data_IF_549608606575
#
_entry.id   IF_549608606575
#
_cell.length_a   1.000
_cell.length_b   1.000
_cell.length_c   1.000
_cell.angle_alpha   90.00
_cell.angle_beta   90.00
_cell.angle_gamma   90.00
#
_symmetry.space_group_name_H-M   'P 1'
#
loop_
_entity.id
_entity.type
_entity.pdbx_description
1 polymer ?
#
# COMPACT_ATOMS: atom_id res chain seq x y z
N UNK A 1 11.55 -14.58 5.51
CA UNK A 1 10.89 -13.53 4.43
C UNK A 1 10.20 -12.44 5.80
N UNK A 2 9.37 -13.01 5.93
CA UNK A 2 8.12 -11.89 7.02
C UNK A 2 8.86 -10.64 7.71
N UNK A 3 9.85 -11.34 8.57
CA UNK A 3 10.83 -10.82 8.88
C UNK A 3 11.17 -8.82 8.56
N UNK A 4 11.80 -9.22 6.74
CA UNK A 4 12.08 -7.79 6.09
C UNK A 4 11.26 -7.05 5.80
N UNK A 5 10.07 -7.50 5.83
CA UNK A 5 8.87 -6.55 5.75
C UNK A 5 8.10 -5.61 7.31
N UNK A 6 9.27 -5.85 8.28
CA UNK A 6 8.71 -5.26 9.35
C UNK A 6 9.06 -4.26 9.80
N UNK A 7 9.59 -3.46 8.83
CA UNK A 7 10.38 -1.95 9.06
C UNK A 7 9.35 -1.19 9.85
N UNK A 8 9.58 -0.77 10.98
CA UNK A 8 8.68 0.24 11.98
C UNK A 8 8.80 1.87 11.42
N UNK A 9 9.21 2.36 10.55
CA UNK A 9 9.23 3.37 10.32
C UNK A 9 8.19 3.41 8.78
N UNK A 10 7.50 2.05 8.33
CA UNK A 10 6.89 2.16 7.59
C UNK A 10 5.47 1.16 8.39
N UNK A 11 4.49 2.06 8.68
CA UNK A 11 3.29 1.12 9.90
C UNK A 11 2.32 0.95 9.08
N UNK A 12 2.09 1.30 7.78
CA UNK A 12 1.64 -0.10 6.79
C UNK A 12 1.92 -1.39 6.37
N UNK A 13 3.31 -1.40 6.66
CA UNK A 13 4.06 -2.53 6.13
C UNK A 13 3.98 -3.38 7.44
N UNK A 14 4.26 -2.82 8.93
CA UNK A 14 4.90 -3.45 10.51
C UNK A 14 3.94 -4.06 10.87
N UNK A 15 2.83 -4.92 10.22
CA UNK A 15 1.74 -5.27 10.80
C UNK A 15 2.16 -7.33 10.67
N UNK A 16 1.24 -7.67 11.63
CA UNK A 16 1.24 -9.27 11.18
C UNK A 16 0.47 -10.09 10.11
N UNK A 17 -0.75 -9.14 9.77
CA UNK A 17 -1.00 -9.15 8.38
C UNK A 17 0.07 -9.31 6.69
N UNK A 18 1.00 -8.87 6.82
CA UNK A 18 2.42 -9.17 5.96
C UNK A 18 2.78 -10.46 5.69
N UNK A 19 2.76 -11.64 7.56
CA UNK A 19 3.08 -12.43 7.32
C UNK A 19 1.83 -13.61 7.03
N UNK A 20 0.38 -13.36 7.45
CA UNK A 20 -0.77 -14.29 6.52
C UNK A 20 -0.80 -13.77 5.50
N UNK A 21 -0.51 -13.05 4.93
CA UNK A 21 -0.65 -12.51 3.23
C UNK A 21 0.48 -13.34 2.41
N UNK A 22 1.38 -13.38 3.32
CA UNK A 22 2.69 -14.49 2.32
C UNK A 22 2.14 -15.87 2.40
N UNK A 23 1.97 -16.69 3.96
CA UNK A 23 2.01 -18.01 3.85
C UNK A 23 0.22 -18.15 3.59
N UNK A 24 -0.55 -17.24 3.32
CA UNK A 24 -1.72 -17.66 2.93
C UNK A 24 -1.76 -17.73 1.60
N UNK A 25 -1.11 -16.64 0.84
CA UNK A 25 -1.15 -16.93 -0.81
C UNK A 25 0.34 -18.37 -1.22
N UNK A 26 0.93 -18.98 -0.21
CA UNK A 26 1.63 -19.64 -0.37
C UNK A 26 0.77 -20.71 -0.44
N UNK A 27 0.00 -21.21 0.65
CA UNK A 27 -0.96 -22.08 0.77
C UNK A 27 -1.77 -22.23 -0.35
N UNK A 28 -2.83 -21.09 -0.52
CA UNK A 28 -3.68 -21.31 -1.38
C UNK A 28 -3.79 -21.06 -2.82
N UNK A 29 -2.47 -20.13 -3.63
CA UNK A 29 -2.21 -20.38 -5.16
C UNK A 29 -1.37 -21.06 -4.56
N UNK A 30 -0.43 -21.10 -4.11
CA UNK A 30 0.69 -22.57 -4.33
C UNK A 30 0.45 -24.22 -4.35
N UNK A 31 -0.97 -24.10 -3.80
CA UNK A 31 -0.92 -25.57 -3.22
C UNK A 31 -1.83 -25.73 -5.15
N UNK A 32 -2.72 -24.63 -5.20
CA UNK A 32 -3.60 -24.80 -6.85
C UNK A 32 -2.54 -24.87 -7.95
N UNK A 33 -1.55 -24.21 -7.82
CA UNK A 33 -0.77 -24.34 -8.81
C UNK A 33 -0.21 -25.84 -9.00
N UNK A 34 0.14 -26.49 -8.09
CA UNK A 34 0.95 -27.51 -7.99
C UNK A 34 -0.27 -28.23 -8.54
N UNK A 35 -1.41 -28.38 -7.84
CA UNK A 35 -2.40 -29.29 -8.36
C UNK A 35 -2.77 -29.44 -10.12
N UNK A 36 -2.84 -28.09 -10.46
CA UNK A 36 -2.52 -27.85 -12.21
C UNK A 36 -1.33 -28.34 -12.36
N UNK A 37 -0.46 -28.33 -11.94
CA UNK A 37 0.96 -29.43 -12.50
C UNK A 37 1.05 -30.45 -12.61
N UNK A 38 0.13 -31.16 -11.65
CA UNK A 38 -0.04 -32.92 -11.23
C UNK A 38 -1.83 -33.25 -12.19
N UNK A 39 -2.32 -32.48 -12.81
CA UNK A 39 -3.21 -32.34 -13.58
C UNK A 39 -3.30 -34.03 -14.78
N UNK A 40 -1.58 -33.43 -15.52
CA UNK A 40 -1.65 -33.89 -16.81
C UNK A 40 -1.05 -35.67 -16.61
N UNK A 41 -1.23 -35.83 -15.33
CA UNK A 41 -0.59 -36.95 -14.43
C UNK A 41 -1.06 -37.62 -13.77
N UNK A 42 -3.01 -37.60 -14.46
CA UNK A 42 -3.96 -37.91 -13.61
C UNK A 42 -4.05 -38.09 -12.30
N UNK A 43 -4.02 -36.98 -11.36
CA UNK A 43 -4.51 -36.30 -10.15
C UNK A 43 -6.50 -37.09 -10.08
N UNK A 44 -5.88 -37.68 -8.43
CA UNK A 44 -6.87 -38.08 -8.54
C UNK A 44 -8.04 -37.33 -7.56
N UNK A 45 -8.91 -37.41 -7.71
CA UNK A 45 -10.34 -36.82 -7.00
C UNK A 45 -9.95 -36.82 -5.21
N UNK A 46 -9.53 -37.69 -4.67
CA UNK A 46 -8.72 -37.56 -2.98
C UNK A 46 -7.92 -36.56 -3.54
N UNK A 47 -6.80 -36.15 -4.32
CA UNK A 47 -5.74 -35.21 -4.43
C UNK A 47 -6.39 -33.77 -4.48
N UNK A 48 -7.47 -33.89 -5.46
CA UNK A 48 -8.04 -32.24 -5.44
C UNK A 48 -8.82 -31.97 -4.82
N UNK A 49 -9.32 -32.99 -3.54
CA UNK A 49 -9.74 -33.15 -2.03
C UNK A 49 -8.53 -32.49 -1.61
N UNK A 50 -7.41 -32.99 -1.33
CA UNK A 50 -6.22 -32.32 -0.65
C UNK A 50 -6.02 -30.54 -0.48
N UNK A 51 -5.78 -30.61 -1.93
CA UNK A 51 -5.10 -29.64 -2.59
C UNK A 51 -6.20 -28.71 -2.28
N UNK A 52 -7.42 -28.95 -2.13
CA UNK A 52 -8.75 -27.65 -1.81
C UNK A 52 -8.94 -27.22 -0.29
N UNK A 53 -8.70 -28.25 0.33
CA UNK A 53 -8.52 -27.99 1.63
C UNK A 53 -7.10 -27.44 2.00
N UNK A 54 -6.02 -27.66 1.74
CA UNK A 54 -4.54 -27.13 1.56
C UNK A 54 -5.25 -25.13 1.25
N UNK A 55 -5.84 -25.04 0.14
CA UNK A 55 -5.91 -23.91 -0.46
C UNK A 55 -7.11 -22.91 0.31
N UNK A 56 -7.63 -23.62 1.07
CA UNK A 56 -8.86 -23.52 2.02
C UNK A 56 -8.31 -23.19 3.00
N UNK A 57 -7.57 -23.50 3.78
CA UNK A 57 -6.76 -23.15 5.16
C UNK A 57 -5.54 -21.95 4.82
N UNK A 58 -5.63 -21.63 3.31
CA UNK A 58 -4.61 -20.17 2.82
C UNK A 58 -5.31 -19.16 2.87
N UNK A 59 -6.80 -19.39 2.10
CA UNK A 59 -7.94 -18.13 2.18
C UNK A 59 -8.08 -17.51 3.33
N UNK A 60 -8.02 -18.58 4.01
CA UNK A 60 -9.01 -18.72 6.16
C UNK A 60 -7.77 -17.83 6.64
N UNK A 61 -6.66 -18.00 6.68
CA UNK A 61 -5.33 -17.54 7.35
C UNK A 61 -5.08 -15.71 6.53
N UNK A 62 -5.52 -15.41 4.86
CA UNK A 62 -5.70 -14.74 4.59
C UNK A 62 -6.32 -13.88 5.34
N UNK A 63 -7.86 -14.44 5.53
CA UNK A 63 -8.96 -13.49 5.61
C UNK A 63 -8.77 -12.97 7.10
N UNK A 64 -8.53 -13.88 7.69
CA UNK A 64 -7.95 -13.71 9.21
C UNK A 64 -7.20 -12.25 9.29
N UNK A 65 -6.10 -12.40 8.83
CA UNK A 65 -4.96 -11.39 8.34
C UNK A 65 -6.39 -9.68 8.24
N UNK A 66 -7.02 -9.88 7.05
CA UNK A 66 -7.35 -8.81 6.22
C UNK A 66 -8.60 -8.17 7.47
N UNK A 67 -8.85 -9.35 8.88
CA UNK A 67 -9.87 -8.84 10.14
C UNK A 67 -9.02 -8.21 10.73
N UNK A 68 -7.82 -8.89 11.26
CA UNK A 68 -6.90 -8.45 11.68
C UNK A 68 -6.42 -6.55 11.66
N UNK A 69 -5.92 -6.56 10.03
CA UNK A 69 -5.45 -5.68 9.42
C UNK A 69 -6.49 -4.27 9.74
N UNK A 70 -7.52 -4.53 9.42
CA UNK A 70 -8.58 -3.57 9.33
C UNK A 70 -8.65 -2.67 10.58
N UNK A 71 -8.34 -3.76 11.70
CA UNK A 71 -8.57 -2.58 13.22
C UNK A 71 -7.06 -2.21 13.89
N UNK A 72 -6.20 -2.73 13.28
CA UNK A 72 -4.77 -2.57 12.87
C UNK A 72 -4.56 -0.86 12.29
N UNK A 73 -4.98 -0.45 10.88
CA UNK A 73 -4.59 0.28 10.45
C UNK A 73 -5.60 1.98 10.98
N UNK A 74 -6.05 1.68 11.66
CA UNK A 74 -7.45 2.28 12.01
C UNK A 74 -6.08 2.98 13.28
N UNK A 75 -5.29 2.67 13.69
CA UNK A 75 -4.01 3.23 15.28
C UNK A 75 -3.88 4.69 15.29
N UNK A 76 -3.67 5.20 13.93
CA UNK A 76 -2.97 6.69 13.94
C UNK A 76 -2.04 6.70 12.45
N UNK A 77 -1.91 7.79 12.51
CA UNK A 77 -0.52 8.35 11.21
C UNK A 77 -0.60 7.37 9.59
N UNK A 78 -0.13 7.55 9.05
CA UNK A 78 -0.12 6.80 7.99
C UNK A 78 -0.62 5.87 7.84
N UNK A 79 -0.71 4.80 8.06
CA UNK A 79 -2.10 3.68 8.58
C UNK A 79 -3.36 4.24 8.39
N UNK A 80 -3.76 5.26 8.54
CA UNK A 80 -5.07 5.95 8.90
C UNK A 80 -5.59 6.41 7.68
N UNK A 81 -3.85 7.29 6.73
CA UNK A 81 -4.48 7.91 5.53
C UNK A 81 -4.27 7.03 4.76
N UNK A 82 -3.95 5.74 4.55
CA UNK A 82 -3.98 4.25 3.51
C UNK A 82 -4.96 3.74 4.04
N UNK A 83 -5.57 3.52 4.63
CA UNK A 83 -7.11 3.10 5.28
C UNK A 83 -8.17 4.09 4.35
N UNK A 84 -8.02 5.05 4.96
CA UNK A 84 -8.50 6.27 4.37
C UNK A 84 -9.06 5.76 2.50
N UNK A 85 -7.73 6.34 2.31
CA UNK A 85 -7.58 6.23 0.98
C UNK A 85 -8.27 4.86 -0.09
N UNK A 86 -8.34 3.65 0.94
CA UNK A 86 -8.36 2.59 0.39
C UNK A 86 -10.39 2.51 0.64
N UNK A 87 -10.88 3.12 1.88
CA UNK A 87 -12.58 3.24 1.40
C UNK A 87 -13.25 4.15 0.68
N UNK A 88 -12.01 5.02 0.49
CA UNK A 88 -12.42 6.16 -0.39
C UNK A 88 -12.49 5.73 -1.99
N UNK A 89 -11.13 6.04 -2.72
CA UNK A 89 -10.74 6.26 -3.83
C UNK A 89 -10.57 4.17 -3.91
N UNK A 90 -10.34 3.92 -3.64
CA UNK A 90 -10.18 2.32 -3.80
C UNK A 90 -11.65 1.43 -3.17
N UNK A 91 -12.52 2.09 -2.56
CA UNK A 91 -13.54 1.48 -1.68
C UNK A 91 -14.04 -0.20 -2.68
N UNK A 92 -14.18 0.45 -4.11
CA UNK A 92 -14.92 -1.14 -4.95
C UNK A 92 -13.92 -2.04 -4.69
N UNK A 93 -12.59 -1.78 -4.95
CA UNK A 93 -11.31 -3.07 -5.03
C UNK A 93 -11.44 -3.54 -4.03
N UNK A 94 -11.86 -2.69 -2.89
CA UNK A 94 -11.62 -3.16 -1.21
C UNK A 94 -12.74 -4.40 -1.19
N UNK A 95 -14.11 -4.08 -1.16
CA UNK A 95 -14.99 -4.39 -1.65
C UNK A 95 -15.19 -6.00 -2.10
N UNK A 96 -14.53 -5.49 -3.04
CA UNK A 96 -14.48 -6.77 -4.90
C UNK A 96 -12.76 -8.07 -3.86
N UNK A 97 -11.93 -7.91 -3.35
CA UNK A 97 -10.88 -8.16 -2.73
C UNK A 97 -11.95 -9.12 -1.58
N UNK A 98 -12.68 -8.25 -0.52
CA UNK A 98 -12.82 -9.20 0.38
C UNK A 98 -14.31 -10.08 -0.45
N UNK A 99 -15.06 -9.92 -1.11
CA UNK A 99 -15.64 -10.83 -1.69
C UNK A 99 -15.35 -12.01 -2.19
N UNK A 100 -14.41 -11.92 -3.06
CA UNK A 100 -13.50 -12.81 -4.12
C UNK A 100 -13.10 -13.49 -2.99
N UNK A 101 -12.24 -13.14 -1.85
CA UNK A 101 -12.35 -14.19 -0.39
C UNK A 101 -13.12 -15.05 -0.07
N UNK A 102 -14.53 -14.48 -0.03
CA UNK A 102 -15.66 -14.70 0.48
C UNK A 102 -15.89 -16.35 -0.91
N UNK A 103 -15.86 -15.85 -1.78
CA UNK A 103 -16.37 -16.62 -3.43
C UNK A 103 -15.45 -17.97 -3.25
N UNK A 104 -14.12 -17.23 -3.32
CA UNK A 104 -13.08 -18.46 -3.39
C UNK A 104 -13.14 -19.33 -2.00
N UNK A 105 -13.63 -19.42 -0.95
CA UNK A 105 -13.30 -19.94 -0.47
C UNK A 105 -14.97 -21.06 -0.17
N UNK A 106 -15.81 -20.60 -0.75
CA UNK A 106 -17.40 -21.57 -1.19
C UNK A 106 -17.12 -22.73 -1.87
N UNK A 107 -16.03 -21.73 -3.22
CA UNK A 107 -15.51 -22.66 -4.19
C UNK A 107 -14.36 -24.00 -3.21
N UNK A 108 -13.82 -23.25 -3.06
CA UNK A 108 -12.94 -24.33 -1.84
C UNK A 108 -13.64 -25.79 -1.42
N UNK A 109 -14.83 -25.11 -0.09
CA UNK A 109 -15.43 -26.22 -0.11
C UNK A 109 -16.47 -27.12 -0.74
N UNK A 110 -16.78 -26.35 -2.30
CA UNK A 110 -17.58 -27.08 -3.39
C UNK A 110 -17.05 -28.28 -3.60
N UNK A 111 -15.48 -27.85 -4.14
CA UNK A 111 -14.12 -28.89 -4.62
C UNK A 111 -13.95 -30.22 -3.68
N UNK A 112 -14.50 -29.76 -2.39
CA UNK A 112 -13.78 -30.99 -1.69
C UNK A 112 -15.32 -31.88 -1.47
N UNK A 113 -16.07 -31.19 -1.57
CA UNK A 113 -17.49 -32.15 -1.88
C UNK A 113 -17.98 -32.61 -2.96
N UNK A 114 -17.49 -32.09 -4.17
CA UNK A 114 -17.39 -32.90 -5.49
C UNK A 114 -16.21 -32.39 -6.59
N UNK A 115 -15.50 -33.00 -6.27
CA UNK A 115 -13.98 -32.91 -6.73
C UNK A 115 -14.06 -32.92 -8.59
N UNK A 116 -13.84 -31.85 -9.13
CA UNK A 116 -13.97 -31.59 -10.20
C UNK A 116 -12.80 -30.95 -11.10
N UNK A 117 -12.34 -31.09 -12.15
CA UNK A 117 -11.34 -30.65 -13.09
C UNK A 117 -11.38 -29.58 -13.41
N UNK A 118 -13.00 -29.23 -14.01
CA UNK A 118 -13.69 -27.95 -14.22
C UNK A 118 -13.85 -27.27 -13.46
N UNK A 119 -14.54 -27.27 -12.51
CA UNK A 119 -14.64 -26.32 -11.02
C UNK A 119 -12.82 -26.32 -10.55
N UNK A 120 -11.84 -26.88 -10.35
CA UNK A 120 -10.52 -26.96 -10.03
C UNK A 120 -10.35 -25.51 -11.35
N UNK A 121 -10.16 -25.65 -12.35
CA UNK A 121 -9.68 -24.54 -13.26
C UNK A 121 -10.32 -23.23 -13.03
N UNK A 122 -11.51 -23.63 -12.37
CA UNK A 122 -12.11 -22.19 -12.32
C UNK A 122 -11.64 -21.52 -11.28
N UNK A 123 -11.37 -22.71 -10.08
CA UNK A 123 -11.11 -22.12 -8.46
C UNK A 123 -9.34 -21.39 -8.68
N UNK A 124 -8.60 -22.47 -9.45
CA UNK A 124 -7.49 -21.57 -9.83
C UNK A 124 -6.89 -20.17 -10.36
N UNK A 125 -8.10 -19.83 -11.36
CA UNK A 125 -8.25 -18.65 -11.98
C UNK A 125 -8.83 -17.28 -11.07
N UNK A 126 -9.69 -18.03 -10.54
CA UNK A 126 -10.78 -16.83 -9.03
C UNK A 126 -9.40 -16.30 -8.13
N UNK A 127 -8.73 -17.51 -7.86
CA UNK A 127 -7.91 -17.01 -6.88
C UNK A 127 -6.66 -16.10 -7.11
N UNK A 128 -6.20 -16.93 -8.62
CA UNK A 128 -4.92 -15.64 -9.20
C UNK A 128 -5.77 -14.85 -9.34
N UNK A 129 -6.86 -14.08 -9.93
CA UNK A 129 -7.16 -12.91 -10.14
C UNK A 129 -7.78 -12.35 -8.44
N UNK A 130 -8.32 -12.86 -7.57
CA UNK A 130 -7.99 -12.19 -6.11
C UNK A 130 -6.57 -11.88 -5.18
N UNK A 131 -5.46 -12.97 -5.62
CA UNK A 131 -4.21 -12.51 -5.43
C UNK A 131 -3.92 -11.37 -6.07
N UNK A 132 -3.71 -11.23 -6.84
CA UNK A 132 -3.25 -10.06 -7.96
C UNK A 132 -4.07 -9.06 -8.08
N UNK A 133 -5.31 -8.40 -7.45
CA UNK A 133 -6.84 -7.77 -7.34
C UNK A 133 -5.70 -7.21 -5.65
N UNK A 134 -5.46 -8.09 -4.74
CA UNK A 134 -4.72 -7.89 -3.15
C UNK A 134 -3.36 -7.13 -3.70
N UNK A 135 -2.49 -7.58 -4.30
CA UNK A 135 -1.17 -6.97 -4.62
C UNK A 135 -1.72 -5.40 -5.12
N UNK A 136 -2.50 -5.41 -6.37
CA UNK A 136 -2.26 -4.51 -6.83
C UNK A 136 -3.21 -2.93 -5.57
N UNK A 137 -3.86 -3.64 -4.75
CA UNK A 137 -4.35 -2.74 -3.71
C UNK A 137 -3.49 -2.11 -3.03
N UNK A 138 -3.09 -3.55 -2.00
CA UNK A 138 -1.52 -2.91 -1.56
C UNK A 138 -0.46 -2.10 -2.29
N UNK A 139 0.19 -2.40 -3.18
CA UNK A 139 0.89 -1.27 -4.24
C UNK A 139 0.50 0.28 -4.31
N UNK A 140 -1.12 0.06 -4.72
CA UNK A 140 -1.82 1.39 -4.30
C UNK A 140 -1.84 2.24 -3.30
N UNK A 141 -1.64 1.54 -2.58
CA UNK A 141 -1.85 2.38 -0.87
C UNK A 141 -0.94 2.06 0.06
N UNK A 142 0.02 1.66 -0.55
CA UNK A 142 1.38 2.06 0.21
C UNK A 142 1.91 3.50 -0.38
N UNK A 143 1.55 4.08 0.85
CA UNK A 143 1.97 5.57 0.67
C UNK A 143 3.57 5.54 1.49
N UNK A 144 4.37 6.33 0.71
CA UNK A 144 5.24 6.63 1.17
C UNK A 144 5.53 8.23 1.83
N UNK A 145 4.96 8.42 3.08
CA UNK A 145 4.63 9.55 3.78
C UNK A 145 5.99 9.95 5.05
N UNK A 146 6.64 8.92 5.11
CA UNK A 146 7.93 9.38 6.00
C UNK A 146 8.93 9.00 5.02
N UNK A 147 9.04 9.08 3.88
CA UNK A 147 10.62 9.07 3.03
C UNK A 147 10.65 10.31 2.46
N UNK A 148 10.68 11.63 2.65
CA UNK A 148 10.50 12.82 1.87
C UNK A 148 12.20 13.06 1.85
N UNK A 149 12.90 12.17 0.36
CA UNK A 149 13.81 12.39 -0.02
C UNK A 149 13.53 11.74 -1.56
N UNK A 150 14.46 12.73 -2.17
CA UNK A 150 14.18 12.35 -4.06
C UNK A 150 13.34 11.13 -4.94
N UNK A 151 12.53 10.36 -3.90
CA UNK A 151 11.50 9.97 -5.00
C UNK A 151 10.18 10.56 -5.17
N UNK A 152 9.58 11.79 -4.68
CA UNK A 152 8.68 12.43 -5.42
C UNK A 152 8.90 13.90 -5.99
N UNK A 153 9.71 14.31 -6.17
CA UNK A 153 10.69 15.18 -6.44
C UNK A 153 10.11 15.86 -7.82
N UNK A 154 9.36 14.92 -8.69
CA UNK A 154 9.21 15.09 -10.19
C UNK A 154 7.69 14.75 -10.28
N UNK A 155 6.49 14.27 -9.59
CA UNK A 155 5.30 13.91 -9.28
C UNK A 155 4.89 14.99 -8.68
N UNK A 156 4.27 15.50 -9.97
CA UNK A 156 3.29 16.62 -9.50
C UNK A 156 1.94 16.34 -8.99
N UNK A 157 1.51 15.39 -8.75
CA UNK A 157 0.22 14.98 -8.63
C UNK A 157 0.46 14.73 -6.67
N UNK A 158 1.53 14.03 -6.58
CA UNK A 158 1.91 13.96 -5.57
C UNK A 158 2.08 15.67 -4.38
N UNK A 159 2.66 16.59 -5.60
CA UNK A 159 2.61 17.87 -4.63
C UNK A 159 1.30 18.81 -4.71
N UNK A 160 0.15 18.50 -5.72
CA UNK A 160 -0.86 18.74 -5.44
C UNK A 160 -1.62 18.31 -3.89
N UNK A 161 -1.44 16.35 -4.10
CA UNK A 161 -2.34 16.08 -2.58
C UNK A 161 -1.37 16.27 -1.69
N UNK A 162 -0.01 16.46 -1.14
CA UNK A 162 0.88 16.88 -0.28
C UNK A 162 0.31 18.35 0.19
N UNK A 163 -0.12 19.31 -0.59
CA UNK A 163 -0.84 20.66 -0.27
C UNK A 163 -2.49 20.43 0.06
N UNK A 164 -3.23 19.69 -0.63
CA UNK A 164 -4.32 19.69 -0.21
C UNK A 164 -4.67 19.35 1.16
N UNK A 165 -3.73 17.84 1.30
CA UNK A 165 -4.05 17.16 2.58
C UNK A 165 -3.26 17.92 3.75
N UNK A 166 -2.85 19.21 3.82
CA UNK A 166 -1.75 19.35 4.98
C UNK A 166 -0.35 19.38 4.80
N UNK A 167 0.04 18.00 4.47
CA UNK A 167 1.51 17.80 4.05
C UNK A 167 2.57 18.15 4.32
N UNK A 168 2.33 19.55 3.22
CA UNK A 168 3.58 20.81 2.47
C UNK A 168 4.06 21.16 3.99
N UNK A 169 3.16 21.53 5.25
CA UNK A 169 3.42 22.18 6.36
C UNK A 169 4.57 21.27 7.26
N UNK A 170 5.09 20.18 6.84
CA UNK A 170 5.79 19.66 7.52
C UNK A 170 7.09 19.83 7.06
N UNK A 171 7.87 20.39 7.42
CA UNK A 171 9.38 20.73 7.27
C UNK A 171 10.31 19.64 6.41
N UNK A 172 9.94 18.51 6.85
CA UNK A 172 10.44 16.99 6.31
C UNK A 172 9.99 16.64 4.60
N UNK A 173 8.65 16.85 4.56
CA UNK A 173 8.18 16.90 3.14
C UNK A 173 8.92 17.27 2.24
N UNK A 174 9.94 18.55 2.23
CA UNK A 174 10.43 18.93 0.77
C UNK A 174 9.88 19.58 0.11
N UNK A 175 7.91 19.44 -0.02
CA UNK A 175 7.40 20.24 -0.64
C UNK A 175 6.71 21.51 -0.33
N UNK A 176 7.99 22.45 -1.02
CA UNK A 176 6.86 23.97 -0.79
C UNK A 176 5.90 23.84 -1.41
N UNK A 177 4.49 24.50 -0.98
CA UNK A 177 3.52 25.36 -1.80
C UNK A 177 3.77 26.07 -2.18
N UNK A 178 3.59 26.42 -3.51
CA UNK A 178 3.86 27.59 -4.08
C UNK A 178 2.88 29.19 -3.49
N UNK A 179 3.41 28.97 -2.07
CA UNK A 179 2.41 30.21 -1.66
C UNK A 179 3.06 31.31 -2.32
N UNK A 180 2.65 31.90 -2.98
CA UNK A 180 2.71 33.24 -3.50
C UNK A 180 2.99 34.53 -1.88
N UNK A 181 3.90 34.18 -1.09
CA UNK A 181 4.05 35.45 -0.17
C UNK A 181 4.42 36.64 -0.89
N UNK A 182 2.58 37.46 -0.59
CA UNK A 182 3.07 38.94 -0.81
C UNK A 182 3.96 39.32 -0.13
N UNK A 183 5.09 40.10 -0.81
CA UNK A 183 6.32 40.34 -0.32
C UNK A 183 6.10 41.52 0.99
N UNK A 184 6.53 41.02 2.12
CA UNK A 184 6.05 42.44 2.84
C UNK A 184 7.25 43.10 2.74
N UNK A 185 6.70 44.21 2.35
CA UNK A 185 7.65 45.35 1.84
C UNK A 185 7.90 46.09 3.57
N UNK A 186 6.70 46.03 4.13
CA UNK A 186 7.15 46.47 5.70
C UNK A 186 8.64 45.87 6.31
N UNK A 187 8.33 44.55 6.38
CA UNK A 187 9.33 44.03 6.64
C UNK A 187 10.88 44.26 6.49
N UNK A 188 10.63 44.61 4.69
CA UNK A 188 11.78 45.15 3.85
C UNK A 188 12.62 46.64 4.28
N UNK A 189 11.45 47.48 4.49
CA UNK A 189 11.63 49.00 4.84
C UNK A 189 12.15 48.58 6.32
N UNK A 190 11.80 47.85 7.18
CA UNK A 190 12.14 47.73 9.27
C UNK A 190 13.91 47.45 8.73
N UNK A 191 14.16 46.61 7.59
CA UNK A 191 15.87 45.76 7.82
C UNK A 191 16.59 46.93 7.08
N UNK A 192 15.98 47.75 6.05
CA UNK A 192 16.77 48.62 5.58
C UNK A 192 16.82 49.46 6.56
N UNK A 193 15.95 49.95 7.39
CA UNK A 193 16.57 51.67 8.38
C UNK A 193 17.52 50.65 9.91
N UNK A 194 17.35 49.50 9.60
CA UNK A 194 18.23 49.13 10.57
C UNK A 194 19.52 48.79 10.45
N UNK A 195 19.67 48.67 9.24
CA UNK A 195 21.05 47.92 8.57
C UNK A 195 21.83 48.78 8.48
N UNK A 196 23.10 49.05 8.64
CA UNK A 196 23.96 49.98 8.05
C UNK A 196 24.49 50.16 7.16
N UNK A 197 25.29 51.40 6.50
CA UNK A 197 25.57 51.43 5.23
C UNK A 197 26.72 50.18 4.37
N UNK A 198 27.47 49.96 5.36
CA UNK A 198 28.80 48.69 5.24
C UNK A 198 27.87 47.38 5.33
N UNK A 199 27.03 47.12 5.69
CA UNK A 199 26.18 45.75 5.80
C UNK A 199 25.83 45.80 4.11
N UNK A 200 24.61 46.70 4.37
CA UNK A 200 23.79 46.91 2.89
C UNK A 200 25.03 46.42 1.90
N UNK A 201 26.09 47.04 1.95
CA UNK A 201 27.68 46.97 0.94
C UNK A 201 27.92 45.32 0.95
N UNK A 202 28.06 44.80 1.87
CA UNK A 202 28.32 43.55 2.46
C UNK A 202 27.06 42.67 1.27
N UNK A 203 25.94 43.13 1.70
CA UNK A 203 24.92 41.79 1.37
C UNK A 203 24.72 42.29 -0.17
N UNK A 204 24.82 43.74 -0.57
CA UNK A 204 24.92 43.80 -2.43
C UNK A 204 26.25 42.75 -3.00
N UNK A 205 27.21 43.07 -2.11
CA UNK A 205 28.06 42.41 -2.56
C UNK A 205 28.26 40.60 -3.17
N UNK A 206 27.64 40.08 -1.72
CA UNK A 206 27.29 38.88 -1.82
C UNK A 206 26.25 38.18 -2.55
N UNK A 207 25.01 39.14 -2.93
CA UNK A 207 23.77 38.63 -4.03
C UNK A 207 24.91 39.04 -5.44
N UNK A 208 25.76 39.91 -5.67
CA UNK A 208 26.30 39.72 -6.88
C UNK A 208 27.43 38.94 -7.00
N UNK A 209 28.12 38.19 -6.17
CA UNK A 209 29.06 37.02 -6.06
C UNK A 209 28.07 35.46 -6.49
N UNK A 210 27.07 35.99 -5.97
CA UNK A 210 26.46 34.28 -5.39
C UNK A 210 26.62 33.74 -4.24
N UNK A 211 25.98 33.23 -3.69
CA UNK A 211 26.42 32.90 -2.28
C UNK A 211 27.35 31.90 -2.31
#
# INVERSE_FOLDING_TARGET
>A
MYKLYRIPARPFWDHWQTGSAFYGTALSLGSLVFGLLLMPFGLSDAGIMQIASIAMLGLALESIGHIVHRQDVKKFGESQASYFEQVTTFGKTYQMRNTLLGVNMAIMTWLMMEPSALLFAVSFVSVLVSAYLGRILFYALVIPTTMPGGFFWKNDKFKEHAIETGLSDMPQMGIMADRHHKFDVKALVNVIKQTTFKETFMQIKSIVRGG
#
